data_IF_815542161146
#
_entry.id   IF_815542161146
#
_cell.length_a   1.000
_cell.length_b   1.000
_cell.length_c   1.000
_cell.angle_alpha   90.00
_cell.angle_beta   90.00
_cell.angle_gamma   90.00
#
_symmetry.space_group_name_H-M   'P 1'
#
loop_
_entity.id
_entity.type
_entity.pdbx_description
1 polymer ?
#
# COMPACT_ATOMS: atom_id res chain seq x y z
N UNK A 1 -4.47 2.91 -7.43
CA UNK A 1 -3.33 3.61 -6.48
C UNK A 1 -2.25 2.46 -6.03
N UNK A 2 -2.60 1.33 -5.02
CA UNK A 2 -1.40 0.81 -4.93
C UNK A 2 -0.71 -0.21 -5.55
N UNK A 3 -1.11 -0.87 -6.53
CA UNK A 3 -0.71 -1.38 -8.03
C UNK A 3 0.39 0.04 -9.02
N UNK A 4 -0.26 0.75 -9.10
CA UNK A 4 0.39 1.86 -9.58
C UNK A 4 1.28 2.48 -8.61
N UNK A 5 1.36 2.89 -7.51
CA UNK A 5 2.53 3.39 -6.72
C UNK A 5 3.32 2.24 -6.80
N UNK A 6 3.51 0.73 -6.99
CA UNK A 6 4.75 -0.78 -6.74
C UNK A 6 4.91 -0.29 -8.79
N UNK A 7 3.86 -0.12 -9.01
CA UNK A 7 4.54 0.11 -11.23
C UNK A 7 5.21 1.15 -10.93
N UNK A 8 5.46 2.60 -10.60
CA UNK A 8 6.39 3.73 -10.48
C UNK A 8 7.52 3.23 -9.14
N UNK A 9 7.62 2.30 -8.71
CA UNK A 9 8.63 1.65 -7.80
C UNK A 9 8.31 2.87 -6.34
N UNK A 10 7.46 3.58 -6.09
CA UNK A 10 7.22 4.29 -5.30
C UNK A 10 6.91 3.36 -4.22
N UNK A 11 6.35 2.58 -4.02
CA UNK A 11 6.27 1.51 -3.23
C UNK A 11 7.12 0.15 -3.73
N UNK A 12 7.80 -0.70 -2.82
CA UNK A 12 8.63 -1.65 -3.15
C UNK A 12 7.70 -3.13 -2.92
N UNK A 13 7.09 -3.09 -2.04
CA UNK A 13 6.25 -4.30 -2.03
C UNK A 13 6.73 -5.70 -1.25
N UNK A 14 6.96 -6.56 -0.93
CA UNK A 14 7.41 -8.09 -0.50
C UNK A 14 7.95 -8.89 -1.65
N UNK A 15 9.07 -9.10 -1.91
CA UNK A 15 9.18 -10.95 -3.23
C UNK A 15 9.51 -11.76 -2.04
N UNK A 16 8.65 -12.82 -3.02
CA UNK A 16 9.10 -14.02 -2.10
C UNK A 16 10.10 -15.02 -2.56
N UNK A 17 10.35 -14.68 -4.01
CA UNK A 17 11.56 -14.98 -4.76
C UNK A 17 12.67 -14.49 -5.54
N UNK A 18 13.47 -14.30 -6.31
CA UNK A 18 14.54 -12.95 -6.74
C UNK A 18 13.59 -12.95 -7.82
N UNK A 19 12.97 -14.01 -8.72
CA UNK A 19 11.83 -14.07 -10.12
C UNK A 19 10.45 -13.89 -10.15
N UNK A 20 10.26 -13.77 -8.13
CA UNK A 20 8.96 -13.69 -8.47
C UNK A 20 8.55 -12.22 -8.82
N UNK A 21 7.00 -11.84 -8.89
CA UNK A 21 6.55 -10.39 -8.77
C UNK A 21 6.34 -10.10 -7.43
N UNK A 22 6.15 -8.91 -7.42
CA UNK A 22 6.32 -8.10 -5.94
C UNK A 22 5.00 -8.41 -5.68
N UNK A 23 4.23 -7.98 -4.38
CA UNK A 23 3.10 -8.06 -3.46
C UNK A 23 3.30 -6.75 -2.99
N UNK A 24 2.74 -5.89 -2.89
CA UNK A 24 2.46 -4.68 -2.04
C UNK A 24 1.04 -4.71 -0.96
N UNK A 25 -0.04 -5.67 -1.43
CA UNK A 25 -1.08 -5.68 -0.55
C UNK A 25 -1.42 -6.97 -0.66
N UNK A 26 -2.14 -7.48 0.27
CA UNK A 26 -3.70 -8.26 0.66
C UNK A 26 -4.76 -8.26 0.88
N UNK A 27 -5.63 -8.76 0.04
CA UNK A 27 -6.73 -8.33 0.74
C UNK A 27 -7.94 -9.35 1.25
N UNK A 28 -8.15 -9.14 2.37
CA UNK A 28 -8.89 -10.23 3.34
C UNK A 28 -10.64 -9.64 2.73
N UNK A 29 -11.48 -10.31 3.42
CA UNK A 29 -13.10 -9.80 3.49
C UNK A 29 -13.22 -8.51 4.34
N UNK A 30 -12.52 -8.62 5.44
CA UNK A 30 -12.91 -7.37 6.34
C UNK A 30 -11.53 -6.59 6.72
N UNK A 31 -10.19 -6.93 6.09
CA UNK A 31 -8.68 -6.54 6.42
C UNK A 31 -8.18 -6.24 4.79
N UNK A 32 -7.26 -5.27 5.16
CA UNK A 32 -6.27 -5.14 4.55
C UNK A 32 -4.73 -5.40 4.86
N UNK A 33 -3.81 -6.30 4.08
CA UNK A 33 -2.18 -6.00 4.90
C UNK A 33 -1.49 -5.25 3.66
N UNK A 34 -0.51 -3.96 3.68
CA UNK A 34 0.24 -3.44 2.99
C UNK A 34 1.81 -4.06 3.48
N UNK A 35 2.19 -4.61 2.69
CA UNK A 35 3.45 -4.17 2.25
C UNK A 35 4.81 -3.05 1.84
N UNK A 36 5.41 -2.52 2.66
CA UNK A 36 6.42 -1.76 2.42
C UNK A 36 7.60 -1.71 2.63
N UNK A 37 8.87 -1.28 2.27
CA UNK A 37 9.90 -0.91 3.44
C UNK A 37 9.52 -0.37 4.24
N UNK A 38 10.24 -0.36 5.73
CA UNK A 38 10.14 0.82 6.55
C UNK A 38 10.97 1.69 6.79
N UNK A 39 10.48 2.77 5.66
CA UNK A 39 11.31 3.60 5.49
C UNK A 39 10.41 4.64 5.03
N UNK A 40 10.71 6.52 5.74
CA UNK A 40 9.89 7.43 5.61
C UNK A 40 8.68 7.98 4.28
N UNK A 41 9.80 7.28 3.32
CA UNK A 41 9.54 7.43 2.03
C UNK A 41 8.32 6.84 1.05
N UNK A 42 8.62 5.04 1.90
CA UNK A 42 7.57 4.37 1.69
C UNK A 42 5.96 4.56 2.05
N UNK A 43 6.31 4.77 3.46
CA UNK A 43 5.27 5.25 4.95
C UNK A 43 4.71 6.72 4.20
N UNK A 44 5.28 7.50 3.69
CA UNK A 44 4.32 8.99 3.27
C UNK A 44 3.78 8.30 1.41
N UNK A 45 4.57 7.46 0.76
CA UNK A 45 3.17 7.09 -0.21
C UNK A 45 2.36 6.14 0.12
N UNK A 46 2.54 5.50 0.81
CA UNK A 46 1.19 4.88 1.58
C UNK A 46 0.18 5.69 2.00
N UNK A 47 0.78 6.12 3.20
CA UNK A 47 -0.42 7.56 3.14
C UNK A 47 -0.93 8.39 2.40
N UNK A 48 -0.28 8.80 0.88
CA UNK A 48 -0.81 9.23 -0.46
C UNK A 48 -1.76 8.67 -0.52
N UNK A 49 -1.70 7.33 -0.95
CA UNK A 49 -2.74 6.10 -1.78
C UNK A 49 -4.07 5.85 -0.90
N UNK A 50 -3.48 6.13 0.78
CA UNK A 50 -4.63 5.71 1.18
C UNK A 50 -5.97 7.15 1.45
N UNK A 51 -5.08 8.36 1.48
CA UNK A 51 -5.43 9.80 1.40
C UNK A 51 -6.21 9.89 0.00
N UNK A 52 -5.84 9.61 -1.28
CA UNK A 52 -6.53 9.41 -2.36
C UNK A 52 -7.35 8.36 -2.95
N UNK A 53 -7.80 7.09 -1.80
CA UNK A 53 -8.83 6.39 -2.06
C UNK A 53 -10.09 6.80 -0.98
N UNK A 54 -9.79 7.41 0.36
CA UNK A 54 -10.94 8.80 0.94
C UNK A 54 -11.29 9.56 0.17
N UNK A 55 -10.55 10.46 -0.90
CA UNK A 55 -11.22 11.36 -1.59
C UNK A 55 -11.98 10.73 -2.43
N UNK A 56 -11.57 9.55 -3.45
CA UNK A 56 -12.35 8.79 -4.54
C UNK A 56 -13.20 8.15 -3.74
N UNK A 57 -13.46 7.12 -3.16
CA UNK A 57 -14.55 6.67 -2.14
C UNK A 57 -15.59 7.74 -1.57
N UNK A 58 -15.51 8.75 -0.60
CA UNK A 58 -15.86 8.78 0.15
C UNK A 58 -15.29 8.34 1.47
N UNK A 59 -14.96 7.31 1.75
CA UNK A 59 -14.98 6.46 3.15
C UNK A 59 -13.43 7.00 3.95
N UNK A 60 -13.41 7.30 5.22
CA UNK A 60 -12.26 7.62 5.92
C UNK A 60 -11.91 6.34 6.84
N UNK A 61 -10.45 6.42 6.28
CA UNK A 61 -9.67 5.68 7.26
C UNK A 61 -9.42 5.82 8.81
N UNK A 62 -9.49 4.66 9.48
CA UNK A 62 -9.44 4.92 11.08
C UNK A 62 -7.93 4.70 10.98
N UNK A 63 -7.24 5.79 11.37
CA UNK A 63 -5.62 6.18 11.45
C UNK A 63 -5.19 5.50 12.83
N UNK A 64 -6.67 5.07 13.68
CA UNK A 64 -5.90 4.50 14.89
C UNK A 64 -5.77 2.51 14.71
N UNK A 65 -6.53 2.65 13.38
CA UNK A 65 -6.17 0.78 13.31
C UNK A 65 -4.59 1.10 12.43
N UNK A 66 -4.14 1.93 12.03
CA UNK A 66 -2.87 2.15 10.98
C UNK A 66 -1.62 2.12 11.84
#
# INVERSE_FOLDING_TARGET
MLREAEERKTLSGIKIARESPSVSHILFADDTLLFCKASVAEGLEVMRVLQEYEEASGQKINLAKC
#
